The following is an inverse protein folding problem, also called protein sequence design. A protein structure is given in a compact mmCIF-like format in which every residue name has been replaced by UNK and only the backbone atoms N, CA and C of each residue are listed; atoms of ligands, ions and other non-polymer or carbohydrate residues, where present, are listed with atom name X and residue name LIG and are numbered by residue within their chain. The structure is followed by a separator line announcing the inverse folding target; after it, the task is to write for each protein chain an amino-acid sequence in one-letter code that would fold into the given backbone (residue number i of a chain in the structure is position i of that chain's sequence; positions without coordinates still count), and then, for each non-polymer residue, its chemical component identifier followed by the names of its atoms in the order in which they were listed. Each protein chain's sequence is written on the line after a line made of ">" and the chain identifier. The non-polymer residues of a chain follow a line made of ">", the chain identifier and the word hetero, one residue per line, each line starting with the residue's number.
data_IF_394956607500
#
_entry.id   IF_394956607500
#
_cell.length_a   1.000
_cell.length_b   1.000
_cell.length_c   1.000
_cell.angle_alpha   90.00
_cell.angle_beta   90.00
_cell.angle_gamma   90.00
#
_symmetry.space_group_name_H-M   'P 1'
#
loop_
_entity.id
_entity.type
_entity.pdbx_description
1 polymer ?
#
# COMPACT_ATOMS: atom_id res chain seq x y z
N UNK A 1 11.99 -11.69 12.49
CA UNK A 1 12.04 -12.51 11.09
C UNK A 1 12.00 -10.85 10.65
N UNK A 2 12.92 -11.10 9.42
CA UNK A 2 13.43 -9.44 8.36
C UNK A 2 12.42 -9.64 6.95
N UNK A 3 11.55 -8.34 6.78
CA UNK A 3 11.22 -8.91 5.66
C UNK A 3 11.84 -8.59 4.33
N UNK A 4 12.17 -9.50 3.22
CA UNK A 4 13.05 -9.55 2.17
C UNK A 4 12.65 -9.00 1.06
N UNK A 5 11.07 -8.80 0.64
CA UNK A 5 10.82 -8.36 -0.47
C UNK A 5 9.95 -7.03 -0.85
N UNK A 6 9.86 -6.65 -1.78
CA UNK A 6 8.99 -5.07 -2.04
C UNK A 6 7.95 -5.34 -1.37
N UNK A 7 7.57 -3.90 -0.50
CA UNK A 7 6.85 -3.89 0.54
C UNK A 7 5.76 -2.29 -0.28
N UNK A 8 4.19 -2.86 -0.57
CA UNK A 8 3.45 -1.56 -0.34
C UNK A 8 2.38 -1.75 1.14
N UNK A 9 3.02 -0.26 1.40
CA UNK A 9 1.91 -0.02 2.51
C UNK A 9 0.60 0.46 1.76
N UNK A 10 -0.86 0.46 2.03
CA UNK A 10 -1.90 0.91 1.76
C UNK A 10 -2.60 1.67 2.76
N UNK A 11 -2.87 2.61 2.82
CA UNK A 11 -3.78 3.24 4.03
C UNK A 11 -4.68 4.66 3.54
N UNK A 12 -6.09 4.37 4.25
CA UNK A 12 -6.56 5.67 4.15
C UNK A 12 -6.29 6.82 5.08
N UNK A 13 -6.29 7.91 4.79
CA UNK A 13 -5.61 8.92 5.20
C UNK A 13 -6.89 9.39 6.34
N UNK A 14 -8.51 9.13 6.15
CA UNK A 14 -9.54 8.88 6.36
C UNK A 14 -10.44 7.83 7.39
N UNK A 15 -9.20 6.80 7.83
CA UNK A 15 -9.42 5.92 8.60
C UNK A 15 -9.88 6.24 9.44
N UNK A 16 -10.97 5.68 10.24
CA UNK A 16 -12.22 5.80 11.78
C UNK A 16 -11.36 4.77 12.59
N UNK A 17 -10.59 4.00 12.19
CA UNK A 17 -10.45 2.68 13.45
C UNK A 17 -9.29 2.99 13.76
N UNK A 18 -8.21 3.06 12.49
CA UNK A 18 -6.36 3.03 12.31
C UNK A 18 -5.78 4.24 12.02
N UNK A 19 -5.15 5.06 12.72
CA UNK A 19 -4.50 6.42 12.27
C UNK A 19 -3.72 6.18 11.34
N UNK A 20 -3.57 7.33 10.20
CA UNK A 20 -2.82 7.35 9.02
C UNK A 20 -1.18 7.27 9.85
N UNK A 21 -0.89 7.76 10.67
CA UNK A 21 0.19 7.47 11.22
C UNK A 21 0.88 6.05 11.58
N UNK A 22 0.09 5.08 12.07
CA UNK A 22 0.74 3.76 12.04
C UNK A 22 1.10 3.58 10.65
N UNK A 23 0.45 3.81 9.34
CA UNK A 23 0.67 3.31 8.18
C UNK A 23 2.39 4.15 7.38
N UNK A 24 2.43 5.17 7.89
CA UNK A 24 3.48 6.19 7.79
C UNK A 24 4.62 5.87 8.66
N UNK A 25 4.46 4.70 9.63
CA UNK A 25 5.28 4.38 10.91
C UNK A 25 5.49 2.85 10.53
N UNK A 26 4.99 2.30 9.95
CA UNK A 26 5.54 0.96 8.91
C UNK A 26 5.86 1.19 7.54
N UNK A 27 5.80 2.46 7.33
CA UNK A 27 6.07 2.42 5.88
C UNK A 27 7.57 2.76 6.14
N UNK A 28 8.13 3.55 7.19
CA UNK A 28 9.40 4.29 7.52
C UNK A 28 10.41 3.32 8.34
N UNK A 29 9.81 2.06 9.39
CA UNK A 29 10.29 0.60 9.12
C UNK A 29 10.58 0.04 8.55
N UNK A 30 10.08 -0.19 7.07
CA UNK A 30 9.92 -0.85 5.91
C UNK A 30 11.54 -1.11 5.34
N UNK A 31 12.04 -2.39 4.68
CA UNK A 31 13.27 -2.21 4.01
C UNK A 31 12.88 -1.70 2.72
N UNK A 32 13.74 -1.40 1.81
CA UNK A 32 13.92 -0.92 0.24
C UNK A 32 13.43 -2.50 -0.49
N UNK A 33 13.04 -2.24 -1.63
CA UNK A 33 11.71 -1.21 -2.14
C UNK A 33 10.89 -1.54 -1.45
N UNK A 34 10.56 0.20 -1.70
CA UNK A 34 9.11 0.27 -0.50
C UNK A 34 7.96 1.61 -1.26
N UNK A 35 6.85 0.96 -1.18
CA UNK A 35 5.69 2.33 -1.54
C UNK A 35 5.09 2.49 -0.54
N UNK A 36 4.06 3.88 -0.74
CA UNK A 36 3.29 3.96 0.23
C UNK A 36 1.80 4.49 -0.82
N UNK A 37 1.02 3.83 -0.80
CA UNK A 37 -0.38 4.75 -1.33
C UNK A 37 -1.42 4.95 -0.22
N UNK A 38 -1.49 6.01 -0.44
CA UNK A 38 -2.43 7.12 0.33
C UNK A 38 -3.93 6.92 -0.71
N UNK A 39 -4.89 6.09 0.26
CA UNK A 39 -6.81 6.63 -0.04
C UNK A 39 -7.13 7.10 0.27
N UNK A 40 -8.36 7.62 0.42
CA UNK A 40 -9.43 8.32 0.80
C UNK A 40 -10.92 7.05 1.55
N UNK A 41 -11.31 7.80 2.61
CA UNK A 41 -12.41 6.81 2.76
C UNK A 41 -12.26 6.31 4.07
N UNK A 42 -13.43 5.78 4.83
CA UNK A 42 -13.22 4.92 5.93
C UNK A 42 -12.09 3.53 6.07
N UNK A 43 -11.92 3.22 7.32
CA UNK A 43 -11.54 1.54 7.53
C UNK A 43 -11.94 0.68 6.21
N UNK A 44 -13.85 0.48 6.66
CA UNK A 44 -14.35 -0.51 5.98
C UNK A 44 -14.71 -0.02 3.95
N UNK A 45 -14.65 0.95 3.90
CA UNK A 45 -14.92 1.44 2.71
C UNK A 45 -13.67 2.29 1.45
N UNK A 46 -12.87 2.53 2.33
CA UNK A 46 -11.81 3.39 1.81
C UNK A 46 -11.07 2.51 0.29
N UNK A 47 -11.16 1.44 -0.09
CA UNK A 47 -10.78 1.00 -0.65
C UNK A 47 -12.01 0.68 -2.19
N UNK A 48 -13.18 1.30 -1.71
CA UNK A 48 -14.12 1.35 -2.37
C UNK A 48 -14.31 2.41 -2.93
N UNK A 49 -14.14 3.56 -2.23
CA UNK A 49 -14.59 4.80 -2.30
C UNK A 49 -12.77 5.26 -3.07
N UNK A 50 -12.01 4.45 -3.07
CA UNK A 50 -10.75 5.22 -3.74
C UNK A 50 -10.30 4.76 -4.96
N UNK A 51 -11.52 3.51 -5.19
CA UNK A 51 -12.11 3.17 -6.52
C UNK A 51 -10.35 2.50 -7.71
N UNK A 52 -10.46 3.38 -8.62
CA UNK A 52 -9.23 2.90 -9.56
C UNK A 52 -7.87 3.67 -8.58
N UNK A 53 -7.56 4.62 -7.97
CA UNK A 53 -6.53 4.63 -7.01
C UNK A 53 -6.50 3.64 -6.84
N UNK A 54 -6.84 2.45 -5.84
CA UNK A 54 -6.26 1.52 -5.22
C UNK A 54 -5.99 0.28 -6.04
N UNK A 55 -6.94 0.89 -6.81
CA UNK A 55 -6.67 -0.70 -7.94
C UNK A 55 -5.33 -0.26 -9.23
N UNK A 56 -5.31 0.88 -9.53
CA UNK A 56 -3.97 1.25 -10.23
C UNK A 56 -2.78 1.72 -9.50
N UNK A 57 -2.99 1.96 -8.35
CA UNK A 57 -1.35 1.76 -7.45
C UNK A 57 -1.39 0.25 -7.83
N UNK A 58 -1.76 -0.96 -7.18
CA UNK A 58 -1.40 -2.16 -6.53
C UNK A 58 -0.93 -2.54 -8.18
N UNK A 59 -1.55 -2.32 -9.03
CA UNK A 59 -1.21 -2.88 -10.64
C UNK A 59 0.06 -2.47 -10.71
N UNK A 60 0.46 -0.80 -10.83
CA UNK A 60 1.51 -0.44 -10.68
C UNK A 60 2.83 -1.14 -9.99
N UNK A 61 2.49 -1.36 -8.83
CA UNK A 61 3.04 -1.96 -7.78
C UNK A 61 3.49 -3.36 -8.36
N UNK A 62 2.48 -4.01 -9.18
CA UNK A 62 2.90 -5.51 -8.89
C UNK A 62 3.63 -5.52 -10.48
N UNK A 63 3.16 -4.67 -11.37
CA UNK A 63 3.77 -4.48 -12.75
C UNK A 63 5.08 -3.93 -12.35
N UNK A 64 5.40 -3.20 -11.73
CA UNK A 64 7.22 -2.63 -11.14
C UNK A 64 7.80 -3.65 -10.36
N UNK A 65 7.54 -4.60 -9.89
CA UNK A 65 8.12 -5.63 -8.85
C UNK A 65 8.12 -7.28 -9.62
N UNK A 66 7.18 -7.77 -10.36
CA UNK A 66 6.53 -8.97 -10.73
C UNK A 66 7.88 -8.81 -11.67
N UNK A 67 8.60 -9.80 -12.38
CA UNK A 67 8.58 -9.71 -14.19
C UNK A 67 7.97 -10.55 -14.60
N UNK A 68 6.94 -10.27 -15.52
CA UNK A 68 6.45 -11.12 -16.38
C UNK A 68 7.04 -12.60 -17.29
N UNK A 69 8.60 -12.63 -16.59
CA UNK A 69 9.66 -13.63 -17.23
C UNK A 69 10.28 -14.39 -16.04
N UNK A 70 9.50 -14.75 -15.33
CA UNK A 70 10.18 -16.25 -14.55
C UNK A 70 9.88 -17.36 -15.19
N UNK A 71 10.58 -18.23 -15.79
CA UNK A 71 10.77 -19.70 -16.31
C UNK A 71 9.75 -20.44 -16.40
#
# INVERSE_FOLDING_TARGET
>A
GAVVCPVLIVHSRDDEIIPVSHGRALFEAAPEPKAFLELSGGHNDGFLVSGRTYTDGLDAFLAKHLDEQAP
#
